data_IF_005176997771
#
_entry.id   IF_005176997771
#
_cell.length_a   1.000
_cell.length_b   1.000
_cell.length_c   1.000
_cell.angle_alpha   90.00
_cell.angle_beta   90.00
_cell.angle_gamma   90.00
#
_symmetry.space_group_name_H-M   'P 1'
#
loop_
_entity.id
_entity.type
_entity.pdbx_description
1 polymer ?
#
# COMPACT_ATOMS: atom_id res chain seq x y z
N UNK A 1 16.27 -5.34 -2.38
CA UNK A 1 17.53 -4.77 -2.83
C UNK A 1 17.60 -5.80 -4.15
N UNK A 2 18.21 -6.90 -4.26
CA UNK A 2 18.34 -7.67 -5.39
C UNK A 2 17.26 -8.03 -6.31
N UNK A 3 15.65 -7.90 -5.92
CA UNK A 3 14.82 -7.99 -6.76
C UNK A 3 14.53 -6.68 -7.64
N UNK A 4 14.57 -5.82 -7.25
CA UNK A 4 14.55 -4.20 -7.61
C UNK A 4 15.56 -4.41 -8.84
N UNK A 5 17.00 -4.29 -8.46
CA UNK A 5 18.22 -4.47 -9.59
C UNK A 5 17.33 -5.58 -10.82
N UNK A 6 17.03 -6.57 -10.52
CA UNK A 6 16.88 -7.64 -11.61
C UNK A 6 15.78 -6.96 -12.44
N UNK A 7 14.91 -6.06 -11.76
CA UNK A 7 13.39 -5.42 -12.65
C UNK A 7 13.94 -4.20 -13.26
N UNK A 8 15.12 -3.75 -13.27
CA UNK A 8 15.64 -2.86 -13.50
C UNK A 8 14.81 -1.10 -13.10
N UNK A 9 14.34 -1.54 -11.27
CA UNK A 9 13.86 -0.47 -10.78
C UNK A 9 14.64 0.35 -9.89
N UNK A 10 14.40 1.67 -9.76
CA UNK A 10 15.75 2.31 -8.82
C UNK A 10 14.20 1.94 -7.27
N UNK A 11 15.50 1.55 -6.03
CA UNK A 11 14.69 1.24 -4.72
C UNK A 11 15.11 2.55 -3.95
N UNK A 12 14.27 3.84 -3.77
CA UNK A 12 14.17 4.63 -3.27
C UNK A 12 13.99 4.14 -1.86
N UNK A 13 13.98 5.01 -0.62
CA UNK A 13 13.89 4.94 0.64
C UNK A 13 12.78 4.43 1.30
N UNK A 14 12.24 3.83 2.02
CA UNK A 14 11.06 3.12 2.60
C UNK A 14 9.82 3.94 2.82
N UNK A 15 10.69 5.25 3.18
CA UNK A 15 9.25 6.03 3.47
C UNK A 15 8.47 6.76 1.86
N UNK A 16 9.27 7.05 1.08
CA UNK A 16 9.04 6.94 -0.65
C UNK A 16 8.07 6.07 -1.03
N UNK A 17 8.55 4.89 -1.10
CA UNK A 17 8.29 3.49 -1.40
C UNK A 17 6.50 3.32 -0.37
N UNK A 18 6.38 3.67 0.80
CA UNK A 18 5.25 3.90 1.34
C UNK A 18 4.13 4.78 0.92
N UNK A 19 4.60 5.87 0.24
CA UNK A 19 3.76 7.09 -0.30
C UNK A 19 3.55 6.33 -1.80
N UNK A 20 4.29 5.73 -2.27
CA UNK A 20 4.06 5.51 -3.78
C UNK A 20 3.06 4.16 -3.40
N UNK A 21 2.70 3.51 -2.26
CA UNK A 21 1.76 2.54 -1.64
C UNK A 21 0.66 3.34 -1.93
N UNK A 22 0.15 4.00 -1.54
CA UNK A 22 -0.67 5.01 -0.63
C UNK A 22 -1.49 5.33 -2.13
N UNK A 23 -0.81 6.14 -3.22
CA UNK A 23 -1.22 6.45 -4.59
C UNK A 23 -1.82 5.20 -5.33
N UNK A 24 -0.88 4.14 -5.13
CA UNK A 24 -1.24 2.88 -5.97
C UNK A 24 -2.15 2.38 -5.75
N UNK A 25 -2.96 2.14 -4.31
CA UNK A 25 -4.24 1.35 -3.87
C UNK A 25 -4.96 2.86 -4.33
N UNK A 26 -4.80 3.68 -3.78
CA UNK A 26 -6.05 4.54 -4.65
C UNK A 26 -6.52 5.06 -6.45
N UNK A 27 -5.51 4.89 -7.00
CA UNK A 27 -5.45 4.63 -8.11
C UNK A 27 -6.33 3.22 -8.77
N UNK A 28 -5.87 2.15 -7.72
CA UNK A 28 -5.59 0.83 -8.41
C UNK A 28 -7.95 0.70 -7.99
N UNK A 29 -8.05 1.40 -7.03
CA UNK A 29 -9.60 1.34 -6.21
C UNK A 29 -10.70 2.05 -7.17
N UNK A 30 -9.68 3.09 -7.68
CA UNK A 30 -10.24 3.91 -9.21
C UNK A 30 -10.60 2.97 -10.34
N UNK A 31 -9.68 2.71 -10.49
CA UNK A 31 -9.64 1.90 -12.39
C UNK A 31 -10.76 0.48 -11.96
N UNK A 32 -10.78 0.10 -10.91
CA UNK A 32 -11.71 -0.81 -10.27
C UNK A 32 -13.23 -0.74 -10.32
N UNK A 33 -13.33 0.52 -10.05
CA UNK A 33 -14.59 1.06 -10.07
C UNK A 33 -15.49 2.41 -10.68
N UNK A 34 -14.49 3.34 -11.47
CA UNK A 34 -14.81 4.09 -12.00
C UNK A 34 -14.58 3.74 -13.85
N UNK A 35 -15.79 4.18 -14.75
CA UNK A 35 -15.81 3.74 -16.28
C UNK A 35 -14.25 4.42 -16.93
N UNK A 36 -13.52 5.51 -16.24
CA UNK A 36 -12.54 5.49 -16.30
C UNK A 36 -11.79 6.56 -15.58
N UNK A 37 -10.52 6.32 -14.79
CA UNK A 37 -10.17 6.97 -13.96
C UNK A 37 -9.35 7.48 -14.01
N UNK A 38 -9.03 8.88 -13.39
CA UNK A 38 -8.08 9.74 -13.22
C UNK A 38 -7.24 10.47 -12.15
N UNK A 39 -6.03 10.59 -11.93
CA UNK A 39 -5.90 10.43 -10.44
C UNK A 39 -4.83 11.21 -10.82
N UNK A 40 -3.88 12.47 -9.78
CA UNK A 40 -2.85 13.13 -9.85
C UNK A 40 -2.39 13.80 -8.75
N UNK A 41 -1.31 12.36 -8.18
CA UNK A 41 -0.24 12.45 -6.43
C UNK A 41 0.89 13.29 -7.26
N UNK A 42 1.63 13.06 -5.98
CA UNK A 42 3.30 13.21 -6.09
C UNK A 42 4.27 11.69 -6.90
N UNK A 43 3.60 11.01 -6.90
CA UNK A 43 4.33 9.54 -7.43
C UNK A 43 3.87 9.43 -8.73
N UNK A 44 2.18 9.09 -8.88
CA UNK A 44 1.68 9.33 -10.00
C UNK A 44 0.63 10.01 -10.51
N UNK A 45 0.13 10.12 -11.80
CA UNK A 45 -0.53 9.94 -12.31
C UNK A 45 -0.90 9.42 -13.53
N UNK A 46 -2.33 9.71 -13.50
CA UNK A 46 -3.14 8.57 -14.54
C UNK A 46 -4.08 9.50 -15.12
N UNK A 47 -4.83 9.65 -16.69
CA UNK A 47 -5.43 10.49 -17.09
C UNK A 47 -6.46 9.35 -17.91
N UNK A 48 -7.54 9.63 -17.56
CA UNK A 48 -8.47 8.18 -18.22
C UNK A 48 -8.28 6.99 -18.49
N UNK A 49 -7.40 6.45 -17.24
CA UNK A 49 -7.36 5.58 -17.73
C UNK A 49 -8.58 4.22 -17.53
N UNK A 50 -8.11 3.35 -18.63
CA UNK A 50 -9.81 2.25 -18.39
C UNK A 50 -9.03 0.87 -17.86
N UNK A 51 -9.74 0.14 -16.86
CA UNK A 51 -9.60 -0.89 -16.39
C UNK A 51 -11.01 -1.75 -16.84
N UNK A 52 -10.65 -2.68 -18.11
CA UNK A 52 -11.68 -3.27 -18.08
C UNK A 52 -11.42 -4.72 -18.97
N UNK A 53 -12.12 -6.14 -18.04
CA UNK A 53 -13.45 -6.30 -17.05
C UNK A 53 -13.22 -5.28 -16.30
N UNK A 54 -13.93 -4.96 -15.50
CA UNK A 54 -14.03 -4.78 -13.93
C UNK A 54 -14.41 -6.25 -13.04
N UNK A 55 -13.69 -5.63 -11.84
CA UNK A 55 -13.61 -6.55 -11.12
C UNK A 55 -15.16 -7.67 -10.51
N UNK A 56 -15.90 -8.85 -10.51
CA UNK A 56 -16.75 -8.93 -10.38
C UNK A 56 -17.49 -8.85 -8.44
N UNK A 57 -16.20 -8.74 -8.07
CA UNK A 57 -16.14 -8.17 -6.13
C UNK A 57 -16.65 -6.72 -6.02
N UNK A 58 -17.33 -6.48 -5.23
CA UNK A 58 -18.38 -5.41 -5.07
C UNK A 58 -18.27 -4.99 -3.43
N UNK A 59 -17.89 -3.71 -3.02
CA UNK A 59 -17.57 -2.60 -4.18
C UNK A 59 -16.28 -2.69 -4.93
N UNK A 60 -15.24 -3.16 -4.40
CA UNK A 60 -13.99 -3.33 -5.67
C UNK A 60 -13.44 -4.67 -4.81
N UNK A 61 -11.83 -5.35 -5.25
CA UNK A 61 -11.30 -5.78 -5.08
C UNK A 61 -10.89 -6.06 -3.28
N UNK A 62 -10.80 -6.81 -2.27
CA UNK A 62 -10.31 -6.78 -1.08
C UNK A 62 -9.13 -6.26 -1.08
N UNK A 63 -8.11 -5.11 -0.50
CA UNK A 63 -7.51 -4.81 -0.71
C UNK A 63 -6.61 -5.21 0.82
N UNK A 64 -5.20 -6.21 1.00
CA UNK A 64 -4.94 -6.19 2.03
C UNK A 64 -3.19 -5.67 2.02
N UNK A 65 -3.06 -4.81 3.13
CA UNK A 65 -1.38 -4.59 3.40
C UNK A 65 -0.73 -4.87 4.46
N UNK A 66 0.54 -5.70 4.32
CA UNK A 66 1.65 -5.40 4.55
C UNK A 66 2.25 -4.65 5.47
N UNK A 67 2.50 -4.94 6.92
CA UNK A 67 3.95 -4.14 7.75
C UNK A 67 3.43 -3.60 8.83
N UNK A 68 4.46 -3.45 9.86
CA UNK A 68 3.88 -3.00 11.28
C UNK A 68 4.84 -1.43 11.35
N UNK A 69 4.85 -0.98 9.84
CA UNK A 69 5.46 0.41 10.36
C UNK A 69 4.61 1.82 10.29
N UNK A 70 5.34 2.56 11.39
CA UNK A 70 3.73 3.73 11.41
C UNK A 70 3.17 4.13 10.56
N UNK A 71 3.64 4.58 9.17
CA UNK A 71 3.66 4.83 8.25
C UNK A 71 3.05 4.04 7.23
N UNK A 72 3.30 2.69 7.19
CA UNK A 72 2.43 1.70 6.71
C UNK A 72 1.38 1.73 7.09
N UNK A 73 0.84 1.22 8.46
CA UNK A 73 -0.17 1.23 9.22
C UNK A 73 -1.06 2.56 8.95
N UNK A 74 -0.40 3.87 8.90
CA UNK A 74 -1.26 4.96 8.37
C UNK A 74 -1.99 5.23 6.91
N UNK A 75 -0.96 3.73 5.72
CA UNK A 75 -1.95 3.77 4.91
C UNK A 75 -2.79 2.66 4.82
N UNK A 76 -2.48 1.80 5.47
CA UNK A 76 -3.62 0.62 6.08
C UNK A 76 -4.98 1.01 6.23
N UNK A 77 -4.76 1.78 7.69
CA UNK A 77 -6.07 2.36 7.97
C UNK A 77 -6.66 3.70 7.04
N UNK A 78 -6.37 3.75 5.95
CA UNK A 78 -6.97 4.37 4.92
C UNK A 78 -7.29 3.90 3.90
N UNK A 79 -6.63 2.70 3.32
CA UNK A 79 -7.00 2.32 2.39
C UNK A 79 -7.37 0.63 2.43
N UNK A 80 -6.97 0.02 3.21
CA UNK A 80 -6.92 -1.76 3.26
C UNK A 80 -8.30 -2.32 3.73
N UNK A 81 -8.88 -3.07 3.54
CA UNK A 81 -9.73 -3.95 4.10
C UNK A 81 -8.75 -4.71 5.14
N UNK A 82 -8.07 -5.51 5.03
CA UNK A 82 -7.15 -6.11 6.46
C UNK A 82 -6.06 -5.90 6.10
N UNK A 83 -4.90 -6.03 7.21
CA UNK A 83 -3.54 -5.61 7.53
C UNK A 83 -3.12 -7.20 8.54
N UNK A 84 -1.78 -7.18 7.42
CA UNK A 84 -1.56 -8.90 7.95
C UNK A 84 0.03 -7.70 8.86
N UNK A 85 0.22 -7.81 9.95
CA UNK A 85 1.44 -6.94 10.83
C UNK A 85 2.05 -8.31 11.49
N UNK A 86 3.59 -8.09 11.66
CA UNK A 86 3.94 -8.87 12.83
C UNK A 86 3.63 -8.22 14.03
N UNK A 87 3.01 -9.01 14.94
CA UNK A 87 2.69 -8.79 16.50
C UNK A 87 3.89 -8.91 17.08
N UNK A 88 5.01 -8.10 17.61
CA UNK A 88 6.05 -8.55 18.69
C UNK A 88 5.15 -8.20 19.94
N UNK A 89 5.87 -9.27 20.63
CA UNK A 89 5.27 -9.35 22.31
C UNK A 89 6.02 -8.07 22.85
N UNK A 90 5.32 -7.61 23.29
CA UNK A 90 6.43 -6.53 24.23
C UNK A 90 7.71 -7.20 25.15
N UNK A 91 8.96 -6.53 25.28
CA UNK A 91 9.77 -7.47 25.76
C UNK A 91 9.22 -7.13 27.16
N UNK A 92 9.74 -8.39 28.01
CA UNK A 92 9.44 -8.73 29.50
C UNK A 92 10.06 -7.90 29.88
N UNK A 93 9.04 -7.64 31.08
CA UNK A 93 9.88 -6.49 31.80
C UNK A 93 10.74 -6.88 32.26
N UNK A 94 11.85 -5.42 32.29
CA UNK A 94 13.20 -5.65 32.44
C UNK A 94 13.22 -6.01 33.77
N UNK A 95 14.04 -7.22 33.98
CA UNK A 95 13.42 -7.04 35.91
C UNK A 95 14.53 -5.96 36.35
N UNK A 96 14.46 -5.07 37.67
CA UNK A 96 14.77 -4.47 37.91
C UNK A 96 15.76 -4.92 38.99
N UNK A 97 17.18 -4.17 38.42
CA UNK A 97 18.23 -4.74 39.19
C UNK A 97 18.41 -3.78 40.42
N UNK A 98 18.15 -4.51 41.51
CA UNK A 98 17.92 -3.63 42.74
C UNK A 98 19.52 -2.99 43.16
#
# INVERSE_FOLDING_TARGET
MVEYEAYGYPFPKPATRIRQLDETIEIAKRMWTQEKATFKGRHYSVEDALCYPHPVQKPHIPVWVGGSGSLTLKVSARHADAVNFAWEPAPPPSSRRG
#
